data_IF_164690223198
#
_entry.id   IF_164690223198
#
_cell.length_a   1.000
_cell.length_b   1.000
_cell.length_c   1.000
_cell.angle_alpha   90.00
_cell.angle_beta   90.00
_cell.angle_gamma   90.00
#
_symmetry.space_group_name_H-M   'P 1'
#
loop_
_entity.id
_entity.type
_entity.pdbx_description
1 polymer ?
#
# COMPACT_ATOMS: atom_id res chain seq x y z
N UNK A 1 23.14 -8.12 16.24
CA UNK A 1 22.02 -7.55 16.97
C UNK A 1 21.48 -7.67 15.12
N UNK A 2 20.28 -8.56 15.10
CA UNK A 2 19.30 -8.66 13.71
C UNK A 2 18.62 -7.80 13.69
N UNK A 3 19.29 -6.47 12.72
CA UNK A 3 17.89 -5.55 12.19
C UNK A 3 16.45 -6.03 12.16
N UNK A 4 15.77 -5.62 12.98
CA UNK A 4 14.47 -5.76 13.08
C UNK A 4 14.36 -5.18 11.62
N UNK A 5 12.87 -6.65 10.82
CA UNK A 5 12.35 -5.92 9.71
C UNK A 5 11.18 -5.58 10.20
N UNK A 6 10.42 -4.43 9.80
CA UNK A 6 9.04 -4.23 9.68
C UNK A 6 8.63 -4.33 8.50
N UNK A 7 7.16 -4.51 8.55
CA UNK A 7 6.04 -5.15 7.43
C UNK A 7 5.26 -4.18 7.21
N UNK A 8 4.89 -3.85 6.11
CA UNK A 8 3.52 -2.73 5.35
C UNK A 8 2.52 -3.57 4.45
N UNK A 9 1.25 -3.42 4.87
CA UNK A 9 0.96 -3.56 3.35
C UNK A 9 0.33 -2.06 2.85
N UNK A 10 0.18 -2.36 1.52
CA UNK A 10 -0.17 -1.56 1.17
C UNK A 10 -0.99 -1.57 -0.76
N UNK A 11 -1.48 -0.55 -1.17
CA UNK A 11 -1.74 -1.25 -2.51
C UNK A 11 -0.93 -0.23 -3.59
N UNK A 12 -0.69 -0.57 -4.70
CA UNK A 12 -0.02 0.04 -6.06
C UNK A 12 -0.97 0.84 -6.08
N UNK A 13 -0.94 2.00 -6.29
CA UNK A 13 -2.08 3.53 -6.81
C UNK A 13 -1.38 4.19 -7.63
N UNK A 14 -0.34 4.32 -8.09
CA UNK A 14 0.21 4.96 -9.02
C UNK A 14 1.55 4.02 -9.84
N UNK A 15 1.66 4.07 -11.20
CA UNK A 15 3.09 3.83 -12.11
C UNK A 15 3.57 5.28 -12.21
N UNK A 16 5.13 5.53 -12.10
CA UNK A 16 5.21 6.51 -12.60
C UNK A 16 6.17 6.39 -14.00
N UNK A 17 7.02 5.12 -13.86
CA UNK A 17 8.02 4.97 -15.12
C UNK A 17 7.31 3.28 -14.54
N UNK A 18 8.55 2.61 -16.16
CA UNK A 18 8.86 1.31 -16.26
C UNK A 18 8.82 0.66 -15.22
N UNK A 19 9.97 1.14 -13.95
CA UNK A 19 9.83 0.35 -12.79
C UNK A 19 9.44 1.00 -11.87
N UNK A 20 8.99 1.95 -11.51
CA UNK A 20 8.57 2.98 -10.58
C UNK A 20 7.37 2.90 -10.26
N UNK A 21 6.59 2.33 -9.00
CA UNK A 21 5.78 2.24 -8.51
C UNK A 21 5.36 3.15 -7.23
N UNK A 22 3.99 3.57 -6.96
CA UNK A 22 4.10 3.94 -5.79
C UNK A 22 2.46 3.24 -4.94
N UNK A 23 2.96 3.05 -3.41
CA UNK A 23 1.96 2.21 -2.80
C UNK A 23 1.50 3.54 -1.99
N UNK A 24 0.36 2.96 -2.06
CA UNK A 24 -0.32 3.78 -0.35
C UNK A 24 -0.68 3.22 0.43
N UNK A 25 -0.48 3.30 1.66
CA UNK A 25 -0.23 2.62 3.26
C UNK A 25 -0.77 3.41 4.19
N UNK A 26 -1.18 3.02 5.26
CA UNK A 26 -2.22 4.05 6.28
C UNK A 26 -1.05 5.43 6.61
N UNK A 27 0.33 4.45 6.83
CA UNK A 27 1.07 5.28 7.67
C UNK A 27 1.76 6.41 6.58
N UNK A 28 1.49 6.65 5.77
CA UNK A 28 1.86 7.58 4.56
C UNK A 28 1.18 7.76 3.35
N UNK A 29 1.31 8.89 2.77
CA UNK A 29 0.39 9.49 1.61
C UNK A 29 0.82 8.72 0.99
N UNK A 30 2.07 8.17 0.17
CA UNK A 30 2.37 7.01 -0.47
C UNK A 30 3.79 6.96 -0.28
N UNK A 31 4.50 5.70 -0.71
CA UNK A 31 5.81 5.14 -1.05
C UNK A 31 6.31 4.52 -2.44
N UNK A 32 7.08 5.26 -2.35
CA UNK A 32 8.10 4.51 -3.81
C UNK A 32 8.28 3.01 -3.64
N UNK A 33 7.89 3.06 -4.70
CA UNK A 33 8.60 1.04 -5.02
C UNK A 33 9.63 0.87 -6.32
N UNK A 34 10.86 0.39 -6.07
CA UNK A 34 11.37 -0.21 -7.38
C UNK A 34 10.97 -1.71 -7.95
N UNK A 35 10.38 -1.97 -8.78
CA UNK A 35 9.51 -3.02 -9.34
C UNK A 35 10.92 -3.89 -9.33
N UNK A 36 11.17 -5.33 -8.78
CA UNK A 36 11.88 -5.59 -9.53
C UNK A 36 11.27 -6.79 -10.48
N UNK A 37 11.83 -6.75 -11.64
CA UNK A 37 11.28 -7.99 -12.84
C UNK A 37 10.76 -9.71 -12.80
N UNK A 38 11.35 -9.66 -11.48
CA UNK A 38 11.06 -11.05 -11.64
C UNK A 38 9.70 -11.48 -10.82
N UNK A 39 9.37 -10.12 -10.11
CA UNK A 39 7.96 -9.79 -9.51
C UNK A 39 6.97 -8.72 -9.73
N UNK A 40 6.73 -8.92 -10.98
CA UNK A 40 6.00 -7.74 -12.04
C UNK A 40 4.83 -7.14 -10.77
N UNK A 41 4.59 -5.88 -10.97
CA UNK A 41 3.47 -5.43 -10.09
C UNK A 41 2.55 -4.27 -11.70
N UNK A 42 1.33 -4.22 -10.55
CA UNK A 42 0.66 -3.52 -11.55
C UNK A 42 -0.45 -2.61 -10.56
N UNK A 43 -0.82 -1.67 -10.95
CA UNK A 43 -1.83 -0.85 -10.42
C UNK A 43 -3.37 -1.53 -9.71
N UNK A 44 -3.14 -1.06 -8.66
CA UNK A 44 -3.97 -2.35 -7.64
C UNK A 44 -3.82 -3.51 -6.90
N UNK A 45 -2.46 -3.61 -6.80
CA UNK A 45 -1.85 -4.98 -6.49
C UNK A 45 -2.04 -4.71 -5.04
N UNK A 46 -1.83 -5.31 -3.81
CA UNK A 46 -1.91 -5.57 -3.14
C UNK A 46 -0.37 -6.46 -2.69
N UNK A 47 0.52 -5.12 -1.94
CA UNK A 47 1.73 -5.76 -1.85
C UNK A 47 2.01 -5.94 0.07
N UNK A 48 2.76 -6.48 0.25
CA UNK A 48 3.56 -6.68 1.45
C UNK A 48 4.80 -6.01 1.42
N UNK A 49 5.50 -4.83 1.35
CA UNK A 49 6.81 -3.95 1.72
C UNK A 49 7.63 -4.76 2.79
N UNK A 50 8.96 -4.95 2.74
CA UNK A 50 9.60 -5.33 3.94
C UNK A 50 11.08 -4.64 4.13
N UNK A 51 10.95 -3.67 5.27
CA UNK A 51 12.40 -2.61 5.02
C UNK A 51 12.95 -2.78 6.88
N UNK A 52 13.96 -2.72 6.90
CA UNK A 52 14.48 -1.94 8.38
C UNK A 52 13.88 -0.29 8.90
N UNK A 53 13.82 -0.03 10.24
CA UNK A 53 13.55 0.97 10.37
C UNK A 53 14.01 2.04 10.24
N UNK A 54 15.40 2.32 10.22
CA UNK A 54 16.64 3.18 9.26
C UNK A 54 16.18 3.24 7.71
N UNK A 55 15.29 2.77 6.98
CA UNK A 55 14.79 2.63 6.01
C UNK A 55 13.12 2.88 5.73
N UNK A 56 12.74 3.78 6.78
CA UNK A 56 11.05 4.36 7.10
C UNK A 56 11.78 5.77 7.03
N UNK A 57 12.02 6.57 5.80
CA UNK A 57 11.58 7.89 5.38
C UNK A 57 11.00 8.08 4.48
N UNK A 58 10.07 9.69 4.15
CA UNK A 58 9.53 10.01 3.09
C UNK A 58 9.54 9.35 1.72
N UNK A 59 10.58 9.15 1.33
CA UNK A 59 10.81 8.64 -0.55
C UNK A 59 11.69 7.76 -0.31
N UNK A 60 11.21 6.79 0.42
CA UNK A 60 12.34 5.16 -0.37
C UNK A 60 11.86 4.86 -1.27
N UNK A 61 12.97 4.41 -2.14
CA UNK A 61 13.30 2.83 -2.90
C UNK A 61 12.88 1.68 -2.53
N UNK A 62 12.36 0.73 -2.02
CA UNK A 62 12.40 -0.49 -1.32
C UNK A 62 12.23 -1.12 -2.53
N UNK A 63 13.53 -2.26 -2.80
CA UNK A 63 13.01 -3.46 -3.33
C UNK A 63 12.42 -5.02 -2.77
N UNK A 64 12.37 -4.98 -1.65
CA UNK A 64 11.81 -5.87 -0.41
C UNK A 64 10.57 -5.92 -0.89
N UNK A 65 9.68 -6.59 -1.24
CA UNK A 65 8.18 -6.37 -1.59
C UNK A 65 7.95 -7.90 -2.02
N UNK A 66 6.51 -8.28 -1.73
CA UNK A 66 6.01 -9.75 -1.81
C UNK A 66 4.31 -9.14 -2.28
N UNK A 67 3.89 -9.56 -4.03
CA UNK A 67 2.76 -9.36 -4.02
C UNK A 67 1.91 -10.58 -3.43
N UNK A 68 0.72 -9.76 -2.68
CA UNK A 68 -0.10 -10.88 -1.74
C UNK A 68 -1.54 -11.18 -2.61
N UNK A 69 -2.06 -11.62 -1.84
CA UNK A 69 -3.93 -11.68 -2.25
C UNK A 69 -4.31 -10.45 -1.75
N UNK A 70 -5.35 -10.21 -2.52
CA UNK A 70 -6.03 -8.74 -2.19
C UNK A 70 -6.92 -9.13 -0.92
N UNK A 71 -6.65 -8.04 -0.20
CA UNK A 71 -6.97 -7.86 1.11
C UNK A 71 -8.86 -7.39 1.06
N UNK A 72 -8.51 -6.76 0.39
CA UNK A 72 -9.61 -6.09 0.05
C UNK A 72 -10.13 -6.26 -1.38
N UNK A 73 -11.57 -6.33 -2.15
CA UNK A 73 -11.89 -6.17 -3.55
C UNK A 73 -11.05 -4.89 -4.44
N UNK A 74 -10.55 -4.61 -5.03
CA UNK A 74 -10.24 -4.06 -5.59
C UNK A 74 -10.24 -3.97 -7.52
N UNK A 75 -10.45 -2.74 -7.54
CA UNK A 75 -10.98 -2.28 -8.98
C UNK A 75 -9.54 -1.29 -9.62
N UNK A 76 -9.03 -1.15 -10.61
CA UNK A 76 -8.44 -0.52 -11.57
C UNK A 76 -9.47 0.38 -12.62
N UNK A 77 -9.60 1.74 -12.24
CA UNK A 77 -10.65 2.36 -13.40
C UNK A 77 -9.76 3.61 -13.67
N UNK A 78 -9.58 3.44 -14.93
CA UNK A 78 -8.02 4.94 -15.53
C UNK A 78 -7.13 5.24 -14.64
N UNK A 79 -6.79 6.28 -13.92
CA UNK A 79 -5.85 6.56 -12.96
C UNK A 79 -6.56 6.28 -11.22
N UNK A 80 -7.68 5.74 -11.11
CA UNK A 80 -8.06 5.77 -10.23
C UNK A 80 -7.77 3.91 -9.55
N UNK A 81 -7.68 3.63 -8.16
CA UNK A 81 -7.78 2.37 -7.69
C UNK A 81 -8.85 2.54 -6.21
N UNK A 82 -9.83 1.70 -6.93
CA UNK A 82 -11.13 2.23 -5.81
C UNK A 82 -10.66 0.53 -5.35
N UNK A 83 -11.48 0.43 -4.02
CA UNK A 83 -11.36 0.13 -2.85
C UNK A 83 -12.52 -0.69 -2.67
N UNK A 84 -13.33 -1.30 -2.46
CA UNK A 84 -14.81 -1.41 -1.48
C UNK A 84 -14.16 -2.17 -0.14
N UNK A 85 -15.24 -1.85 0.57
CA UNK A 85 -14.93 -1.77 2.03
C UNK A 85 -16.20 -2.11 2.79
N UNK A 86 -16.65 -3.54 2.91
CA UNK A 86 -18.00 -3.80 3.69
C UNK A 86 -17.65 -3.66 5.65
N UNK A 87 -18.10 -2.66 5.90
CA UNK A 87 -18.17 -2.25 7.22
C UNK A 87 -19.21 -2.10 7.95
N UNK A 88 -19.53 -2.47 9.09
CA UNK A 88 -21.19 -1.86 10.13
C UNK A 88 -20.61 -0.62 10.51
N UNK A 89 -21.34 0.01 10.34
CA UNK A 89 -21.91 1.51 10.92
C UNK A 89 -22.56 1.84 11.78
N UNK A 90 -22.18 2.62 12.79
CA UNK A 90 -23.12 3.23 13.85
C UNK A 90 -23.69 4.48 13.70
N UNK A 91 -24.87 4.52 13.95
CA UNK A 91 -25.86 5.48 13.58
C UNK A 91 -24.77 7.01 14.02
N UNK A 92 -25.08 7.63 13.31
CA UNK A 92 -24.63 9.15 13.07
C UNK A 92 -22.73 9.45 13.23
N UNK A 93 -22.39 7.67 13.02
CA UNK A 93 -20.95 7.88 12.93
C UNK A 93 -20.38 8.94 11.86
N UNK A 94 -19.40 9.52 12.37
CA UNK A 94 -18.85 10.87 11.79
C UNK A 94 -17.22 10.39 10.93
N UNK A 95 -16.89 9.45 11.64
CA UNK A 95 -15.60 8.86 11.42
C UNK A 95 -14.91 7.69 11.48
N UNK A 96 -14.23 6.87 10.37
CA UNK A 96 -14.15 5.35 10.30
C UNK A 96 -12.61 5.13 10.86
N UNK A 97 -11.75 5.17 11.80
CA UNK A 97 -11.05 4.45 12.08
C UNK A 97 -10.46 2.88 11.25
N UNK A 98 -9.87 2.71 10.10
CA UNK A 98 -9.56 1.37 9.95
C UNK A 98 -8.30 1.29 9.66
N UNK A 99 -8.05 -0.33 10.03
CA UNK A 99 -6.66 -0.48 10.28
C UNK A 99 -5.64 -0.57 9.07
N UNK A 100 -5.64 -0.67 7.59
CA UNK A 100 -5.67 -0.48 6.68
C UNK A 100 -5.97 0.98 5.84
N UNK A 101 -7.09 1.53 6.14
CA UNK A 101 -7.51 2.94 5.30
C UNK A 101 -6.82 4.21 6.37
N UNK A 102 -6.58 3.78 7.63
CA UNK A 102 -6.61 5.33 8.43
C UNK A 102 -7.84 5.58 9.04
N UNK A 103 -7.91 7.02 8.81
CA UNK A 103 -9.41 8.23 9.29
C UNK A 103 -9.93 7.91 7.74
N UNK A 104 -11.45 7.56 7.60
CA UNK A 104 -12.32 8.05 6.97
C UNK A 104 -13.10 9.15 7.49
N UNK A 105 -13.66 10.23 6.20
CA UNK A 105 -14.37 11.27 7.17
C UNK A 105 -15.45 10.93 6.21
#
# INVERSE_FOLDING_TARGET
MESEFKSMIGIVVRQDSYDRFFVWCKDSESHGIQMNPQKPLKMGNWVNIKFRSSEFQKEFQVSNYEVISQVYTTEVQGNRVLVKLDQYLMENQQELDHHFFGKIW
#
